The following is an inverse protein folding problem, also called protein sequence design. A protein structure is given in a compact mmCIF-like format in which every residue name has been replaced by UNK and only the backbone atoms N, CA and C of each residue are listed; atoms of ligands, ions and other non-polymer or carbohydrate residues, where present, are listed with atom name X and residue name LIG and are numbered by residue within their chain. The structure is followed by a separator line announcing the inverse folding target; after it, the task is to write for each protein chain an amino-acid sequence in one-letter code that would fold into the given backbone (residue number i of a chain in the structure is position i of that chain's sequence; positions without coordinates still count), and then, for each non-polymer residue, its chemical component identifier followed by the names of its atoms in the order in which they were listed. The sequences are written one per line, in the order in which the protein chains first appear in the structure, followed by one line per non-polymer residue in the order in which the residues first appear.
data_IF_812795880560
#
_entry.id   IF_812795880560
#
_cell.length_a   1.000
_cell.length_b   1.000
_cell.length_c   1.000
_cell.angle_alpha   90.00
_cell.angle_beta   90.00
_cell.angle_gamma   90.00
#
_symmetry.space_group_name_H-M   'P 1'
#
loop_
_entity.id
_entity.type
_entity.pdbx_description
1 polymer ?
#
# COMPACT_ATOMS: atom_id res chain seq x y z
N UNK A 1 12.03 -10.78 -23.55
CA UNK A 1 10.67 -9.72 -23.37
C UNK A 1 9.77 -9.90 -21.77
N UNK A 2 10.48 -9.42 -20.63
CA UNK A 2 10.06 -9.91 -19.19
C UNK A 2 8.94 -8.75 -19.61
N UNK A 3 7.72 -9.08 -19.13
CA UNK A 3 6.76 -8.15 -19.30
C UNK A 3 5.78 -7.98 -17.15
N UNK A 4 6.92 -6.77 -17.09
CA UNK A 4 6.43 -6.68 -15.53
C UNK A 4 4.87 -6.36 -15.82
N UNK A 5 4.18 -7.58 -14.93
CA UNK A 5 2.47 -7.09 -14.26
C UNK A 5 2.82 -6.32 -13.16
N UNK A 6 3.54 -5.28 -12.66
CA UNK A 6 3.37 -4.44 -11.81
C UNK A 6 1.75 -3.92 -11.89
N UNK A 7 0.66 -4.62 -10.90
CA UNK A 7 -1.08 -4.67 -10.84
C UNK A 7 -1.01 -3.14 -10.34
N UNK A 8 -1.29 -2.47 -10.97
CA UNK A 8 -1.41 -0.80 -10.51
C UNK A 8 -2.89 -1.16 -10.42
N UNK A 9 -3.25 -0.88 -8.87
CA UNK A 9 -4.68 -0.52 -8.51
C UNK A 9 -5.04 0.44 -9.27
N UNK A 10 -5.73 0.69 -10.08
CA UNK A 10 -5.91 2.14 -10.64
C UNK A 10 -7.30 2.74 -9.71
N UNK A 11 -7.10 3.12 -8.65
CA UNK A 11 -8.51 4.18 -8.20
C UNK A 11 -8.29 5.29 -8.85
N UNK A 12 -9.08 5.80 -9.62
CA UNK A 12 -9.53 6.58 -10.55
C UNK A 12 -10.50 7.33 -9.68
N UNK A 13 -9.43 8.54 -9.80
CA UNK A 13 -10.12 9.85 -8.84
C UNK A 13 -10.22 10.95 -9.61
N UNK A 14 -11.64 12.36 -10.10
CA UNK A 14 -11.07 12.96 -10.82
C UNK A 14 -10.27 14.44 -10.18
N UNK A 15 -9.97 15.20 -11.29
CA UNK A 15 -9.38 16.18 -11.29
C UNK A 15 -9.64 17.31 -10.32
N UNK A 16 -10.67 17.86 -9.83
CA UNK A 16 -11.25 18.67 -8.55
C UNK A 16 -10.42 18.74 -7.35
N UNK A 17 -11.08 17.78 -7.25
CA UNK A 17 -10.77 17.54 -5.59
C UNK A 17 -9.26 17.09 -5.28
N UNK A 18 -8.50 17.25 -6.34
CA UNK A 18 -6.96 16.80 -6.27
C UNK A 18 -6.46 17.60 -5.35
N UNK A 19 -6.36 18.61 -4.92
CA UNK A 19 -5.22 19.23 -4.15
C UNK A 19 -5.55 18.89 -2.73
N UNK A 20 -6.66 18.73 -2.31
CA UNK A 20 -6.86 18.39 -0.71
C UNK A 20 -6.78 17.09 -0.68
N UNK A 21 -7.23 15.95 -1.67
CA UNK A 21 -7.31 14.76 -1.45
C UNK A 21 -5.59 14.23 -2.32
N UNK A 22 -4.87 15.15 -2.49
CA UNK A 22 -3.71 14.93 -2.66
C UNK A 22 -2.74 14.20 -1.37
N UNK A 23 -2.47 15.91 -0.53
CA UNK A 23 -2.22 15.89 0.56
C UNK A 23 -2.99 14.64 1.36
N UNK A 24 -3.91 14.43 1.39
CA UNK A 24 -4.66 12.90 2.20
C UNK A 24 -4.37 11.91 1.63
N UNK A 25 -4.24 11.84 -0.03
CA UNK A 25 -3.69 10.75 -0.45
C UNK A 25 -2.28 10.08 -0.23
N UNK A 26 -1.42 11.41 -0.22
CA UNK A 26 -0.19 10.96 0.14
C UNK A 26 0.06 10.64 1.82
N UNK A 27 -0.58 11.30 2.63
CA UNK A 27 -0.78 9.99 3.74
C UNK A 27 -1.13 9.11 3.91
N UNK A 28 -2.37 8.97 2.86
CA UNK A 28 -2.88 7.27 2.92
C UNK A 28 -2.25 6.21 2.55
N UNK A 29 -0.91 6.81 1.48
CA UNK A 29 -0.02 5.90 0.72
C UNK A 29 1.16 5.70 1.25
N UNK A 30 0.91 7.17 2.67
CA UNK A 30 2.48 6.70 3.61
C UNK A 30 1.73 5.85 4.45
N UNK A 31 0.55 5.67 4.94
CA UNK A 31 0.11 4.77 5.72
C UNK A 31 0.13 3.16 5.38
N UNK A 32 0.11 3.51 3.63
CA UNK A 32 -0.34 2.14 3.10
C UNK A 32 1.37 1.14 3.08
N UNK A 33 2.28 2.00 2.74
CA UNK A 33 3.84 1.98 2.09
C UNK A 33 4.57 1.28 3.56
N UNK A 34 4.02 2.01 5.03
CA UNK A 34 4.66 1.87 5.94
C UNK A 34 4.35 0.40 6.74
N UNK A 35 3.12 0.49 6.19
CA UNK A 35 2.27 -0.45 6.45
C UNK A 35 2.80 -1.91 6.07
N UNK A 36 3.01 -2.13 4.44
CA UNK A 36 3.48 -2.65 3.57
C UNK A 36 4.65 -3.45 3.87
N UNK A 37 5.69 -2.23 4.31
CA UNK A 37 7.18 -2.99 4.79
C UNK A 37 6.89 -3.19 6.10
N UNK A 38 5.96 -3.06 7.19
CA UNK A 38 6.15 -3.66 8.47
C UNK A 38 5.75 -4.89 7.92
N UNK A 39 4.75 -5.46 6.98
CA UNK A 39 4.17 -6.28 6.61
C UNK A 39 5.04 -7.61 6.29
N UNK A 40 5.76 -7.10 5.24
CA UNK A 40 6.92 -7.37 4.48
C UNK A 40 7.95 -8.28 5.03
N UNK A 41 8.11 -9.35 4.54
CA UNK A 41 9.64 -10.16 4.92
C UNK A 41 10.30 -10.56 3.45
N UNK A 42 11.85 -10.41 3.33
CA UNK A 42 12.42 -10.75 2.60
C UNK A 42 12.75 -12.18 2.62
N UNK A 43 12.96 -12.44 3.77
CA UNK A 43 13.25 -13.89 3.91
C UNK A 43 12.34 -15.12 4.07
N UNK A 44 11.00 -15.01 3.75
CA UNK A 44 10.41 -15.56 3.82
C UNK A 44 8.64 -15.35 3.86
N UNK A 45 7.89 -16.04 2.78
CA UNK A 45 6.50 -15.40 2.82
C UNK A 45 5.39 -15.66 4.08
N UNK A 46 5.93 -16.75 5.11
CA UNK A 46 5.63 -17.48 6.35
C UNK A 46 5.71 -16.58 7.23
N UNK A 47 6.80 -15.43 7.16
CA UNK A 47 7.34 -14.16 7.97
C UNK A 47 6.24 -13.12 7.96
N UNK A 48 6.08 -12.91 7.14
CA UNK A 48 5.13 -11.78 6.59
C UNK A 48 4.05 -11.19 7.49
N UNK A 49 4.08 -10.65 7.79
CA UNK A 49 2.91 -10.22 9.15
C UNK A 49 1.43 -10.07 8.36
N UNK A 50 0.75 -10.91 8.25
CA UNK A 50 -0.42 -10.86 7.81
C UNK A 50 -2.10 -10.75 8.03
N UNK A 51 -1.20 -10.88 9.76
CA UNK A 51 -2.43 -10.85 10.74
C UNK A 51 -2.79 -9.44 10.75
N UNK A 52 -4.09 -8.70 10.23
CA UNK A 52 -4.74 -7.75 10.43
C UNK A 52 -5.20 -7.01 11.47
N UNK A 53 -4.79 -7.95 12.43
CA UNK A 53 -5.22 -7.17 14.06
C UNK A 53 -3.77 -6.63 14.42
N UNK A 54 -3.16 -7.84 14.73
CA UNK A 54 -1.60 -7.52 15.05
C UNK A 54 -1.06 -5.87 14.08
N UNK A 55 -1.04 -6.16 13.10
CA UNK A 55 -0.27 -5.05 12.20
C UNK A 55 -1.16 -3.54 12.62
N UNK A 56 -2.85 -3.63 12.73
CA UNK A 56 -3.34 -2.33 13.08
C UNK A 56 -2.80 -1.88 14.23
N UNK A 57 -2.92 -2.96 15.32
CA UNK A 57 -2.26 -2.54 16.62
C UNK A 57 -0.90 -2.03 17.00
N UNK A 58 -0.39 -2.57 16.43
CA UNK A 58 1.56 -2.35 16.25
C UNK A 58 1.22 -0.52 15.13
N UNK A 59 0.60 -0.62 14.62
CA UNK A 59 1.35 0.63 13.40
C UNK A 59 0.25 1.55 13.52
N UNK A 60 -0.77 1.64 13.86
CA UNK A 60 -2.35 2.34 14.33
C UNK A 60 -1.63 3.63 14.87
N UNK A 61 -0.97 3.40 16.22
CA UNK A 61 -0.61 4.43 17.04
C UNK A 61 0.50 4.94 16.48
N UNK A 62 0.80 4.87 15.81
CA UNK A 62 2.30 5.77 15.18
C UNK A 62 2.04 6.25 13.69
N UNK A 63 1.26 5.69 12.93
CA UNK A 63 0.96 6.08 11.98
C UNK A 63 -0.11 7.31 12.37
N UNK A 64 -1.31 7.23 13.28
CA UNK A 64 -2.38 8.62 13.95
C UNK A 64 -1.29 9.86 14.61
N UNK A 65 0.02 9.43 14.98
CA UNK A 65 0.74 10.70 15.20
C UNK A 65 1.49 11.29 13.98
N UNK A 66 2.24 10.53 13.31
CA UNK A 66 2.78 11.40 11.78
C UNK A 66 2.02 11.49 10.84
N UNK A 67 0.30 11.30 11.06
CA UNK A 67 -0.65 11.69 9.86
C UNK A 67 -1.72 12.76 11.25
N UNK A 68 -2.45 13.24 10.44
CA UNK A 68 -3.41 13.97 11.00
C UNK A 68 -4.99 13.41 10.02
N UNK A 69 -4.90 12.02 9.80
CA UNK A 69 -5.91 11.53 9.31
C UNK A 69 -6.81 10.86 9.63
N UNK A 70 -7.88 10.55 9.72
CA UNK A 70 -9.07 10.85 10.40
C UNK A 70 -8.41 9.01 10.45
N UNK A 71 -9.28 8.26 11.54
CA UNK A 71 -9.11 6.84 12.05
C UNK A 71 -9.54 5.70 11.06
N UNK A 72 -10.71 6.41 10.39
CA UNK A 72 -11.07 5.43 9.23
C UNK A 72 -10.03 5.18 8.31
N UNK A 73 -9.22 6.43 7.86
CA UNK A 73 -8.62 6.18 6.62
C UNK A 73 -6.92 5.48 7.00
N UNK A 74 -7.00 5.83 8.00
CA UNK A 74 -5.69 4.98 8.83
C UNK A 74 -5.86 3.47 8.76
N UNK A 75 -6.79 2.92 9.44
CA UNK A 75 -7.56 1.38 9.07
C UNK A 75 -7.61 1.07 7.74
N UNK A 76 -7.93 1.67 7.16
CA UNK A 76 -8.37 1.79 5.88
C UNK A 76 -7.04 1.10 5.04
N UNK A 77 -5.98 2.28 5.49
CA UNK A 77 -4.78 1.65 4.34
C UNK A 77 -4.18 0.61 5.35
N UNK A 78 -4.10 0.61 6.47
CA UNK A 78 -3.93 -0.68 6.42
C UNK A 78 -4.33 -2.00 5.93
N UNK A 79 -5.65 -1.99 5.96
CA UNK A 79 -6.22 -3.30 5.71
C UNK A 79 -6.10 -3.41 3.89
N UNK A 80 -5.87 -1.96 3.15
CA UNK A 80 -5.51 -2.19 1.90
C UNK A 80 -3.75 -2.76 1.92
N UNK A 81 -2.83 -2.29 2.58
CA UNK A 81 -1.67 -2.53 2.65
C UNK A 81 -2.30 -4.38 2.67
N UNK A 82 -2.33 -4.71 3.89
CA UNK A 82 -2.42 -6.40 4.04
C UNK A 82 -2.74 -7.27 3.17
N UNK A 83 -4.12 -7.15 2.58
CA UNK A 83 -4.42 -7.46 1.36
C UNK A 83 -3.88 -7.65 -0.01
N UNK A 84 -3.05 -6.33 0.29
CA UNK A 84 -1.87 -6.77 -1.22
C UNK A 84 -1.01 -7.46 -0.66
N UNK A 85 -0.08 -7.46 0.27
CA UNK A 85 1.16 -8.38 0.81
C UNK A 85 0.56 -9.77 0.59
N UNK A 86 -0.94 -9.92 1.09
CA UNK A 86 -1.41 -11.38 0.93
C UNK A 86 -1.51 -11.81 -0.36
N UNK A 87 -2.10 -10.93 -1.15
CA UNK A 87 -1.98 -11.39 -2.92
C UNK A 87 -0.37 -11.43 -3.67
N UNK A 88 0.19 -10.88 -2.57
CA UNK A 88 2.00 -10.83 -3.01
C UNK A 88 2.35 -12.40 -2.71
N UNK A 89 1.73 -12.56 -1.63
CA UNK A 89 2.37 -14.03 -0.77
C UNK A 89 1.53 -15.31 -1.63
N UNK A 90 0.62 -15.27 -2.13
CA UNK A 90 -0.18 -16.24 -3.15
C UNK A 90 0.61 -15.99 -4.31
N UNK A 91 1.33 -15.33 -5.33
CA UNK A 91 2.20 -15.49 -5.93
C UNK A 91 3.08 -15.68 -5.54
N UNK A 92 3.80 -15.31 -4.58
CA UNK A 92 4.90 -15.85 -4.12
C UNK A 92 4.96 -17.31 -3.95
N UNK A 93 3.73 -18.35 -3.13
CA UNK A 93 3.68 -19.65 -3.59
C UNK A 93 3.65 -19.79 -4.59
N UNK A 94 3.24 -19.77 -5.73
CA UNK A 94 3.05 -20.02 -7.10
C UNK A 94 4.59 -20.27 -7.88
N UNK A 95 5.51 -19.64 -7.17
CA UNK A 95 6.74 -19.67 -7.65
C UNK A 95 6.98 -18.61 -8.70
N UNK A 96 5.94 -17.34 -8.27
CA UNK A 96 6.33 -16.23 -9.33
C UNK A 96 7.41 -15.33 -8.15
N UNK A 97 8.20 -14.53 -9.16
CA UNK A 97 9.02 -13.26 -8.83
C UNK A 97 8.18 -12.07 -8.16
N UNK A 98 8.07 -12.03 -6.53
CA UNK A 98 7.56 -11.15 -5.65
C UNK A 98 8.46 -10.15 -5.35
N UNK A 99 8.13 -9.01 -4.76
CA UNK A 99 8.43 -7.94 -4.19
C UNK A 99 7.73 -7.29 -3.45
N UNK A 100 8.11 -6.14 -1.92
CA UNK A 100 7.23 -5.92 -1.42
C UNK A 100 6.51 -4.48 -2.57
N UNK A 101 4.93 -4.94 -1.83
CA UNK A 101 4.04 -3.94 -2.76
C UNK A 101 4.64 -2.65 -2.73
N UNK A 102 4.65 -1.55 -3.14
CA UNK A 102 4.67 0.00 -3.56
C UNK A 102 3.30 0.44 -3.32
N UNK A 103 2.60 1.63 -3.07
CA UNK A 103 1.91 2.27 -3.46
C UNK A 103 2.34 3.35 -3.55
N UNK A 104 1.95 4.24 -4.82
CA UNK A 104 2.50 5.36 -4.97
C UNK A 104 0.99 6.31 -5.64
N UNK A 105 1.51 7.47 -5.36
CA UNK A 105 0.10 7.97 -6.22
C UNK A 105 0.73 8.29 -7.62
N UNK A 106 -0.07 8.12 -8.49
CA UNK A 106 0.18 8.24 -10.13
C UNK A 106 0.06 9.31 -10.32
N UNK A 107 1.19 10.02 -10.34
CA UNK A 107 1.57 11.45 -11.04
C UNK A 107 0.94 11.09 -12.69
N UNK A 108 0.08 11.06 -13.32
CA UNK A 108 -0.17 11.38 -14.98
C UNK A 108 0.61 12.51 -15.31
N UNK A 109 2.26 11.81 -15.47
CA UNK A 109 3.20 12.66 -16.13
C UNK A 109 2.21 12.34 -17.87
N UNK A 110 1.46 12.91 -18.46
CA UNK A 110 1.14 13.12 -19.62
C UNK A 110 2.02 13.62 -20.21
N UNK A 111 3.27 12.91 -20.81
CA UNK A 111 4.46 12.41 -21.47
C UNK A 111 3.75 12.03 -23.31
N UNK A 112 2.86 12.82 -23.82
CA UNK A 112 3.24 12.62 -25.48
C UNK A 112 4.43 12.68 -25.84
N UNK A 113 4.71 12.36 -27.25
CA UNK A 113 5.01 12.05 -28.39
C UNK A 113 3.97 11.81 -29.49
#
# INVERSE_FOLDING_TARGET
MGVRRTAVVKLAVSDEQRDVLHRTAEQYLYCANRTADYCWSDTSYTECQTNKREVRDALYSELRKETDLQAQLVQAAIRRAVEAVKGVIERWKKEQRVSCPTFTAETVTSSSP
#
